data_IF_609912394856
#
_entry.id   IF_609912394856
#
_cell.length_a   1.000
_cell.length_b   1.000
_cell.length_c   1.000
_cell.angle_alpha   90.00
_cell.angle_beta   90.00
_cell.angle_gamma   90.00
#
_symmetry.space_group_name_H-M   'P 1'
#
loop_
_entity.id
_entity.type
_entity.pdbx_description
1 polymer ?
#
# COMPACT_ATOMS: atom_id res chain seq x y z
N UNK A 1 12.54 -9.53 -0.75
CA UNK A 1 11.04 -9.31 0.51
C UNK A 1 10.29 -10.20 -0.28
N UNK A 2 9.93 -11.15 0.47
CA UNK A 2 8.53 -12.03 0.43
C UNK A 2 7.05 -11.56 0.81
N UNK A 3 6.59 -11.47 0.43
CA UNK A 3 4.73 -11.22 0.83
C UNK A 3 4.00 -12.75 0.94
N UNK A 4 3.40 -12.87 2.25
CA UNK A 4 2.94 -13.66 2.56
C UNK A 4 1.49 -13.55 2.80
N UNK A 5 0.08 -14.89 2.01
CA UNK A 5 -1.39 -14.34 2.01
C UNK A 5 -1.53 -14.96 3.88
N UNK A 6 -2.14 -13.95 4.94
CA UNK A 6 -2.61 -14.07 6.08
C UNK A 6 -3.89 -14.52 5.92
N UNK A 7 -4.68 -14.12 5.42
CA UNK A 7 -5.91 -14.01 5.25
C UNK A 7 -6.50 -14.16 3.82
N UNK A 8 -8.13 -15.09 3.73
CA UNK A 8 -8.62 -14.85 2.16
C UNK A 8 -9.98 -15.06 1.94
N UNK A 9 -10.63 -13.44 1.94
CA UNK A 9 -12.08 -12.98 2.01
C UNK A 9 -12.35 -13.66 0.57
N UNK A 10 -13.98 -14.41 0.52
CA UNK A 10 -14.25 -14.67 -0.49
C UNK A 10 -16.05 -13.92 -0.53
N UNK A 11 -16.61 -13.62 -1.53
CA UNK A 11 -18.05 -13.46 -1.92
C UNK A 11 -18.81 -14.96 -1.80
N UNK A 12 -20.10 -14.36 -2.07
CA UNK A 12 -20.77 -15.42 -2.23
C UNK A 12 -21.13 -16.71 -2.83
N UNK A 13 -20.20 -16.11 -4.30
CA UNK A 13 -19.78 -17.48 -5.49
C UNK A 13 -18.47 -18.03 -4.77
N UNK A 14 -17.38 -17.83 -3.72
CA UNK A 14 -16.31 -18.49 -3.49
C UNK A 14 -15.17 -17.72 -3.96
N UNK A 15 -15.51 -16.50 -4.48
CA UNK A 15 -14.82 -16.26 -5.29
C UNK A 15 -13.95 -15.13 -4.38
N UNK A 16 -12.36 -15.25 -4.44
CA UNK A 16 -11.75 -14.37 -3.76
C UNK A 16 -11.61 -13.12 -3.87
N UNK A 17 -12.15 -12.21 -2.78
CA UNK A 17 -12.57 -10.46 -3.23
C UNK A 17 -11.63 -9.78 -2.37
N UNK A 18 -10.76 -10.18 -1.47
CA UNK A 18 -9.37 -9.59 -0.80
C UNK A 18 -9.04 -10.64 -0.24
N UNK A 19 -7.50 -10.03 -0.15
CA UNK A 19 -6.46 -10.74 0.54
C UNK A 19 -5.74 -9.92 1.79
N UNK A 20 -5.35 -10.28 2.93
CA UNK A 20 -4.53 -9.90 3.65
C UNK A 20 -3.19 -10.43 3.42
N UNK A 21 -2.29 -9.72 3.56
CA UNK A 21 -0.38 -10.19 3.03
C UNK A 21 -0.14 -9.13 3.89
N UNK A 22 1.12 -10.10 4.63
CA UNK A 22 2.41 -9.44 5.66
C UNK A 22 3.41 -9.64 4.96
N UNK A 23 4.38 -8.61 4.99
CA UNK A 23 6.00 -9.40 4.46
C UNK A 23 6.68 -10.14 5.80
N UNK A 24 8.28 -10.50 5.03
CA UNK A 24 8.24 -11.66 5.51
C UNK A 24 9.23 -10.77 7.31
N UNK A 25 9.51 -10.01 7.63
CA UNK A 25 9.60 -9.31 9.02
C UNK A 25 8.61 -8.79 9.50
N UNK A 26 7.62 -8.70 8.85
CA UNK A 26 6.03 -8.57 9.63
C UNK A 26 5.89 -6.63 9.18
N UNK A 27 7.53 -5.85 8.90
CA UNK A 27 7.34 -4.34 8.93
C UNK A 27 6.23 -4.20 8.01
N UNK A 28 5.93 -4.53 7.51
CA UNK A 28 4.43 -4.10 5.97
C UNK A 28 3.26 -5.41 6.26
N UNK A 29 2.19 -4.51 6.34
CA UNK A 29 0.78 -5.28 5.70
C UNK A 29 0.28 -4.80 4.91
N UNK A 30 -0.53 -5.64 4.43
CA UNK A 30 -1.66 -4.66 3.56
C UNK A 30 -2.89 -5.76 2.92
N UNK A 31 -3.79 -4.77 2.76
CA UNK A 31 -5.29 -5.31 2.21
C UNK A 31 -5.34 -4.85 0.60
N UNK A 32 -5.58 -6.19 0.04
CA UNK A 32 -5.73 -6.36 -1.43
C UNK A 32 -7.18 -6.10 -1.57
N UNK A 33 -7.80 -5.52 -2.42
CA UNK A 33 -8.91 -5.70 -3.23
C UNK A 33 -8.93 -6.25 -4.36
N UNK A 34 -9.82 -6.94 -4.56
CA UNK A 34 -9.53 -7.40 -6.31
C UNK A 34 -10.17 -6.57 -7.29
N UNK A 35 -10.45 -5.02 -7.11
CA UNK A 35 -10.07 -4.17 -7.69
C UNK A 35 -8.67 -3.62 -8.24
N UNK A 36 -7.87 -3.88 -7.70
CA UNK A 36 -6.45 -3.81 -7.44
C UNK A 36 -5.98 -2.49 -6.53
N UNK A 37 -7.00 -1.73 -5.63
CA UNK A 37 -7.15 -1.19 -4.72
C UNK A 37 -6.57 -2.04 -3.64
N UNK A 38 -4.77 -1.18 -2.82
CA UNK A 38 -4.69 -1.55 -1.68
C UNK A 38 -4.12 -0.49 -1.05
N UNK A 39 -4.49 -0.78 0.58
CA UNK A 39 -4.42 -0.12 1.47
C UNK A 39 -2.79 -1.14 2.12
N UNK A 40 -1.82 0.13 2.03
CA UNK A 40 -0.69 -0.69 2.32
C UNK A 40 -0.10 -0.14 4.23
N UNK A 41 0.31 -0.50 5.02
CA UNK A 41 0.20 -0.54 6.57
C UNK A 41 1.89 -0.30 6.81
N UNK A 42 2.45 1.08 6.60
CA UNK A 42 3.38 0.57 7.28
C UNK A 42 3.77 0.46 9.00
N UNK A 43 4.42 -0.27 9.43
CA UNK A 43 4.29 -0.54 10.91
C UNK A 43 5.76 -0.17 11.52
N UNK A 44 6.17 0.40 12.77
CA UNK A 44 7.28 0.31 13.64
C UNK A 44 7.03 -0.55 14.77
N UNK A 45 7.89 -1.64 14.82
CA UNK A 45 8.35 -2.39 15.51
C UNK A 45 9.19 -2.03 16.41
N UNK A 46 9.04 -2.20 17.26
CA UNK A 46 10.32 -2.23 18.59
C UNK A 46 9.56 -3.95 19.32
N UNK A 47 10.46 -4.25 20.37
CA UNK A 47 10.93 -5.37 20.99
C UNK A 47 9.41 -5.57 21.85
N UNK A 48 8.78 -4.46 22.52
CA UNK A 48 7.38 -4.29 23.02
C UNK A 48 6.10 -4.14 22.03
N UNK A 49 5.95 -3.36 20.80
CA UNK A 49 5.12 -2.79 20.18
C UNK A 49 5.32 -3.27 18.57
N UNK A 50 4.18 -3.20 18.41
CA UNK A 50 4.32 -2.96 16.61
C UNK A 50 3.05 -1.98 16.44
N UNK A 51 3.37 -0.70 16.00
CA UNK A 51 2.34 0.24 15.99
C UNK A 51 2.34 0.96 14.65
N UNK A 52 1.36 1.08 14.43
CA UNK A 52 0.70 1.33 12.42
C UNK A 52 1.40 2.90 12.97
N UNK A 53 2.35 3.26 11.92
CA UNK A 53 2.61 4.47 11.68
C UNK A 53 1.92 5.39 10.50
N UNK A 54 1.86 4.38 9.57
CA UNK A 54 1.16 4.91 7.92
C UNK A 54 0.40 3.99 7.60
N UNK A 55 -0.78 4.31 6.45
CA UNK A 55 -1.20 4.25 5.72
C UNK A 55 -1.29 4.63 4.19
N UNK A 56 -0.49 3.72 3.09
CA UNK A 56 -0.81 4.16 1.88
C UNK A 56 -1.55 3.57 0.86
N UNK A 57 -2.77 4.45 0.70
CA UNK A 57 -3.92 4.23 -0.56
C UNK A 57 -3.24 3.84 -1.93
N UNK A 58 -2.43 2.59 -2.28
CA UNK A 58 -2.03 2.77 -3.70
C UNK A 58 -3.11 3.61 -5.23
N UNK A 59 -4.64 3.48 -4.75
CA UNK A 59 -5.34 4.24 -5.23
C UNK A 59 -5.04 5.85 -5.50
N UNK A 60 -4.35 6.07 -4.55
CA UNK A 60 -4.16 7.41 -4.66
C UNK A 60 -2.94 7.90 -5.56
N UNK A 61 -2.13 6.73 -5.53
CA UNK A 61 -0.78 7.12 -6.26
C UNK A 61 -0.38 7.50 -7.58
N UNK A 62 -1.29 6.84 -8.06
CA UNK A 62 -1.52 7.18 -9.56
C UNK A 62 -1.34 9.20 -9.51
N UNK A 63 -2.53 9.37 -9.00
CA UNK A 63 -2.85 10.61 -8.70
C UNK A 63 -1.78 11.75 -8.27
N UNK A 64 -1.16 11.12 -7.51
CA UNK A 64 0.35 11.29 -6.38
C UNK A 64 1.42 11.62 -7.94
N UNK A 65 1.89 10.73 -8.32
CA UNK A 65 2.68 10.62 -9.80
C UNK A 65 2.19 11.83 -10.53
N UNK A 66 1.02 11.99 -11.08
CA UNK A 66 1.07 12.95 -12.19
C UNK A 66 0.97 14.08 -11.40
N UNK A 67 0.70 14.28 -10.31
CA UNK A 67 1.24 16.05 -9.36
C UNK A 67 2.68 16.59 -9.38
N UNK A 68 3.10 15.17 -9.09
CA UNK A 68 4.63 15.42 -8.71
C UNK A 68 5.09 15.65 -10.04
N UNK A 69 4.84 14.90 -11.35
CA UNK A 69 5.14 15.35 -12.70
C UNK A 69 5.36 16.95 -13.35
N UNK A 70 3.93 17.04 -13.21
CA UNK A 70 3.70 18.38 -12.68
C UNK A 70 4.51 19.29 -12.06
N UNK A 71 4.84 19.24 -10.83
CA UNK A 71 5.37 20.23 -10.15
C UNK A 71 7.00 20.09 -10.72
N UNK A 72 7.38 18.95 -10.83
CA UNK A 72 8.85 18.65 -11.71
C UNK A 72 8.73 19.97 -12.64
N UNK A 73 7.62 19.93 -13.76
CA UNK A 73 7.75 20.80 -14.84
C UNK A 73 7.53 21.58 -14.50
N UNK A 74 7.26 22.03 -13.47
CA UNK A 74 6.86 24.11 -12.91
C UNK A 74 8.13 24.26 -12.98
N UNK A 75 8.82 23.03 -11.82
CA UNK A 75 10.48 23.46 -11.62
C UNK A 75 11.26 23.34 -12.58
N UNK A 76 11.13 23.00 -13.23
CA UNK A 76 12.55 23.26 -14.61
C UNK A 76 11.75 24.10 -15.26
N UNK A 77 10.43 24.76 -15.49
CA UNK A 77 10.40 26.37 -16.31
C UNK A 77 11.15 27.67 -15.52
N UNK A 78 11.34 26.77 -14.15
CA UNK A 78 11.96 28.25 -13.28
C UNK A 78 13.53 28.28 -12.95
N UNK A 79 13.81 27.02 -13.05
CA UNK A 79 15.47 26.30 -12.91
C UNK A 79 16.59 26.03 -13.70
N UNK A 80 15.65 26.32 -14.98
CA UNK A 80 16.66 26.59 -16.22
C UNK A 80 17.08 27.49 -16.33
#
# INVERSE_FOLDING_TARGET
MKWVVKSKHTNEDERIVALELEDGDGTFDANVRWDGCMEIHIRSKTEEDNILVDTVHTCDIDGLINKLQGLKQVCLEYFD
#
